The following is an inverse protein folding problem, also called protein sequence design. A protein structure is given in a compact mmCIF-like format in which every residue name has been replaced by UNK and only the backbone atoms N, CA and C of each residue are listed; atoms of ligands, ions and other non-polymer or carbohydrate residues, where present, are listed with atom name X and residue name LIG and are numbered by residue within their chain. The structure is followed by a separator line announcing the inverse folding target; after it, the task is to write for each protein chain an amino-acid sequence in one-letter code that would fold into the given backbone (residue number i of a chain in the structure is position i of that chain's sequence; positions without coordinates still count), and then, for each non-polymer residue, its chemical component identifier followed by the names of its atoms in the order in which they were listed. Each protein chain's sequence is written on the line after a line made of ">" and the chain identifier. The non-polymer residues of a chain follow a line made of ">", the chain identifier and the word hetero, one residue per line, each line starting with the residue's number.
data_IF_642952650212
#
_entry.id   IF_642952650212
#
_cell.length_a   1.000
_cell.length_b   1.000
_cell.length_c   1.000
_cell.angle_alpha   90.00
_cell.angle_beta   90.00
_cell.angle_gamma   90.00
#
_symmetry.space_group_name_H-M   'P 1'
#
loop_
_entity.id
_entity.type
_entity.pdbx_description
1 polymer ?
#
# COMPACT_ATOMS: atom_id res chain seq x y z
N UNK A 1 -20.95 9.29 0.94
CA UNK A 1 -20.29 8.23 0.34
C UNK A 1 -20.82 7.24 -0.30
N UNK A 2 -20.04 6.56 -0.96
CA UNK A 2 -20.44 5.72 -2.08
C UNK A 2 -20.61 4.57 -1.02
N UNK A 3 -21.69 3.53 -1.14
CA UNK A 3 -21.70 1.94 -0.76
C UNK A 3 -20.52 1.17 -0.99
N UNK A 4 -20.26 0.52 0.34
CA UNK A 4 -19.34 -0.40 0.04
C UNK A 4 -19.99 -1.87 -0.61
N UNK A 5 -18.85 -2.96 -0.90
CA UNK A 5 -19.26 -4.09 -1.60
C UNK A 5 -20.87 -4.37 -1.10
N UNK A 6 -21.02 -4.68 0.33
CA UNK A 6 -22.12 -5.41 1.17
C UNK A 6 -23.03 -4.18 1.49
N UNK A 7 -23.20 -3.08 0.06
CA UNK A 7 -24.34 -2.21 0.48
C UNK A 7 -24.47 -0.71 1.94
N UNK A 8 -23.48 -1.49 2.72
CA UNK A 8 -23.23 -0.45 4.11
C UNK A 8 -22.32 0.71 3.80
N UNK A 9 -22.73 1.72 4.74
CA UNK A 9 -21.92 3.11 4.58
C UNK A 9 -20.73 2.24 5.64
N UNK A 10 -19.24 1.86 4.68
CA UNK A 10 -18.41 1.58 5.37
C UNK A 10 -17.22 2.58 5.04
N UNK A 11 -16.49 3.59 6.06
CA UNK A 11 -15.12 4.10 5.29
C UNK A 11 -13.93 3.74 5.08
N UNK A 12 -13.92 2.69 4.17
CA UNK A 12 -13.10 1.97 4.07
C UNK A 12 -11.86 2.14 2.55
N UNK A 13 -10.79 2.83 2.86
CA UNK A 13 -9.96 3.56 2.12
C UNK A 13 -8.97 3.00 1.29
N UNK A 14 -9.35 1.15 1.22
CA UNK A 14 -8.93 0.27 0.46
C UNK A 14 -10.20 -0.55 -0.49
N UNK A 15 -11.39 0.10 -0.12
CA UNK A 15 -12.48 -0.75 -0.62
C UNK A 15 -12.58 0.51 -2.36
N UNK A 16 -12.62 -0.02 -3.56
CA UNK A 16 -13.01 0.60 -4.68
C UNK A 16 -14.31 1.06 -4.97
N UNK A 17 -15.34 0.62 -3.97
CA UNK A 17 -16.13 0.83 -4.29
C UNK A 17 -16.56 1.92 -3.24
N UNK A 18 -16.20 1.72 -1.72
CA UNK A 18 -16.27 2.96 -0.77
C UNK A 18 -14.87 4.95 -2.02
N UNK A 19 -14.31 4.26 -2.54
CA UNK A 19 -13.54 5.02 -3.00
C UNK A 19 -13.81 5.44 -4.48
N UNK A 20 -14.84 5.23 -4.99
CA UNK A 20 -15.19 5.33 -6.25
C UNK A 20 -15.16 6.89 -6.61
N UNK A 21 -16.08 7.72 -5.75
CA UNK A 21 -16.20 9.47 -5.97
C UNK A 21 -14.34 9.61 -6.05
N UNK A 22 -13.01 9.12 -5.21
CA UNK A 22 -12.05 9.77 -5.39
C UNK A 22 -11.30 8.84 -7.09
N UNK A 23 -11.90 8.01 -7.24
CA UNK A 23 -11.33 6.90 -8.21
C UNK A 23 -11.75 7.85 -9.68
N UNK A 24 -13.31 8.47 -9.46
CA UNK A 24 -13.63 9.45 -10.80
C UNK A 24 -12.80 11.03 -10.80
N UNK A 25 -12.19 11.39 -9.77
CA UNK A 25 -11.46 12.17 -9.99
C UNK A 25 -9.92 11.97 -10.20
N UNK A 26 -9.14 10.58 -10.82
CA UNK A 26 -8.05 9.72 -10.29
C UNK A 26 -7.19 11.09 -11.54
N UNK A 27 -7.92 11.42 -12.87
CA UNK A 27 -7.18 11.68 -13.83
C UNK A 27 -6.82 13.05 -13.82
N UNK A 28 -7.48 13.69 -12.40
CA UNK A 28 -6.60 15.21 -12.29
C UNK A 28 -5.49 15.52 -11.37
N UNK A 29 -5.07 14.33 -10.75
CA UNK A 29 -4.19 14.16 -9.63
C UNK A 29 -3.09 13.67 -10.40
N UNK A 30 -1.74 13.65 -9.86
CA UNK A 30 -0.44 12.76 -10.45
C UNK A 30 -0.77 11.57 -8.94
N UNK A 31 -1.23 12.08 -8.06
CA UNK A 31 -1.41 11.48 -6.91
C UNK A 31 -2.25 11.32 -6.10
N UNK A 32 -3.48 10.52 -5.65
CA UNK A 32 -4.47 11.03 -4.70
C UNK A 32 -3.91 9.97 -3.35
N UNK A 33 -4.74 10.15 -2.27
CA UNK A 33 -4.51 9.57 -0.97
C UNK A 33 -6.06 9.54 -0.38
N UNK A 34 -6.75 8.60 0.09
CA UNK A 34 -7.35 8.49 1.53
C UNK A 34 -6.70 7.45 2.51
N UNK A 35 -7.26 8.14 3.68
CA UNK A 35 -7.77 7.42 4.96
C UNK A 35 -9.00 7.12 5.41
N UNK A 36 -9.01 6.66 6.51
CA UNK A 36 -10.31 5.73 7.36
C UNK A 36 -10.47 7.08 7.99
N UNK A 37 -11.46 6.86 8.76
CA UNK A 37 -12.02 7.33 10.00
C UNK A 37 -11.10 8.20 11.27
N UNK A 38 -9.99 6.92 11.38
CA UNK A 38 -9.10 7.10 12.47
C UNK A 38 -7.81 6.85 12.19
N UNK A 39 -7.86 7.71 10.62
CA UNK A 39 -5.91 7.75 9.83
C UNK A 39 -4.98 6.61 10.24
N UNK A 40 -5.32 5.55 10.43
CA UNK A 40 -3.96 4.48 10.58
C UNK A 40 -4.06 3.45 9.27
N UNK A 41 -5.07 3.96 9.10
CA UNK A 41 -4.64 2.68 7.24
C UNK A 41 -5.00 3.46 6.18
N UNK A 42 -4.22 3.62 4.98
CA UNK A 42 -4.07 4.56 3.97
C UNK A 42 -4.63 3.92 2.59
N UNK A 43 -4.86 4.62 1.56
CA UNK A 43 -5.22 4.16 0.34
C UNK A 43 -4.98 4.74 -0.64
N UNK A 44 -3.73 4.55 -1.70
CA UNK A 44 -2.73 5.39 -2.67
C UNK A 44 -3.73 5.05 -3.56
N UNK A 45 -4.03 6.06 -4.62
CA UNK A 45 -4.83 6.59 -6.04
C UNK A 45 -3.74 6.86 -6.97
N UNK A 46 -3.76 6.28 -8.24
CA UNK A 46 -3.07 6.99 -8.94
C UNK A 46 -3.85 6.80 -10.21
N UNK A 47 -3.63 7.58 -11.50
CA UNK A 47 -4.51 7.77 -12.67
C UNK A 47 -4.44 6.24 -13.11
N UNK A 48 -3.81 5.63 -12.97
CA UNK A 48 -4.37 3.88 -12.92
C UNK A 48 -4.97 2.75 -11.94
N UNK A 49 -5.93 4.05 -11.40
CA UNK A 49 -6.41 3.49 -9.69
C UNK A 49 -6.31 3.18 -8.73
N UNK A 50 -6.86 2.57 -7.76
CA UNK A 50 -6.46 2.23 -6.22
C UNK A 50 -5.53 0.89 -6.48
N UNK A 51 -3.93 0.84 -5.85
CA UNK A 51 -2.90 0.58 -6.03
C UNK A 51 -3.59 -0.58 -4.55
N UNK A 52 -3.02 -2.11 -5.08
CA UNK A 52 -3.23 -2.84 -4.26
C UNK A 52 -2.01 -2.16 -2.69
N UNK A 53 -3.08 -2.52 -1.93
CA UNK A 53 -1.90 -2.16 -0.48
C UNK A 53 -0.49 -3.17 -0.34
N UNK A 54 -0.77 -4.45 -0.92
CA UNK A 54 0.58 -5.30 -0.85
C UNK A 54 1.63 -5.03 -1.44
N UNK A 55 1.21 -4.20 -2.99
CA UNK A 55 2.21 -3.53 -3.77
C UNK A 55 2.62 -2.39 -3.29
N UNK A 56 1.46 -1.61 -2.96
CA UNK A 56 2.77 -0.16 -2.18
C UNK A 56 3.24 -1.20 -1.05
N UNK A 57 3.27 -1.26 -0.09
CA UNK A 57 4.24 -1.71 1.05
C UNK A 57 5.01 -2.53 0.23
N UNK A 58 5.58 -3.37 -0.71
CA UNK A 58 6.54 -4.12 -1.27
C UNK A 58 7.55 -2.65 -1.52
N UNK A 59 6.89 -1.42 -2.42
CA UNK A 59 7.59 -0.25 -3.14
C UNK A 59 8.35 0.26 -1.97
N UNK A 60 7.08 0.71 -0.71
CA UNK A 60 7.69 1.42 0.38
C UNK A 60 9.02 0.63 1.13
N UNK A 61 8.77 -0.56 1.41
CA UNK A 61 9.71 -0.95 1.74
C UNK A 61 11.33 -0.83 0.56
N UNK A 62 10.96 -1.44 -0.23
CA UNK A 62 12.24 -1.01 -1.36
C UNK A 62 12.89 0.33 -1.09
N UNK A 63 11.43 1.43 -1.32
CA UNK A 63 12.47 3.02 -1.45
C UNK A 63 12.81 3.12 -0.32
N UNK A 64 12.43 2.80 1.01
CA UNK A 64 12.77 3.05 2.49
C UNK A 64 14.16 2.80 2.59
N UNK A 65 14.74 0.96 2.31
CA UNK A 65 16.18 0.60 2.14
C UNK A 65 17.21 1.13 1.62
N UNK A 66 16.51 1.62 0.06
CA UNK A 66 17.67 2.29 -0.55
C UNK A 66 18.00 3.92 -0.27
N UNK A 67 16.94 4.34 0.66
CA UNK A 67 17.26 6.06 0.47
C UNK A 67 17.27 6.52 1.91
N UNK A 68 17.66 5.38 2.96
CA UNK A 68 17.89 5.79 4.56
C UNK A 68 19.20 4.97 4.68
N UNK A 69 20.61 5.77 4.06
CA UNK A 69 21.37 5.39 4.28
C UNK A 69 22.56 5.53 5.72
N UNK A 70 21.28 6.12 6.84
CA UNK A 70 21.06 6.46 8.21
C UNK A 70 20.65 5.01 8.99
N UNK A 71 20.57 3.99 8.44
CA UNK A 71 19.87 2.90 8.56
C UNK A 71 20.81 1.89 8.67
N UNK A 72 21.30 1.11 10.26
CA UNK A 72 22.40 0.17 10.05
C UNK A 72 21.62 -0.96 9.73
N UNK A 73 22.56 -2.08 9.63
CA UNK A 73 22.88 -3.52 8.85
C UNK A 73 21.53 -4.12 9.77
N UNK A 74 21.67 -3.99 10.92
CA UNK A 74 20.96 -4.53 11.72
C UNK A 74 19.42 -4.14 11.50
N UNK A 75 18.95 -3.23 10.47
CA UNK A 75 17.33 -2.87 10.73
C UNK A 75 16.65 -4.36 9.77
N UNK A 76 16.07 -4.54 10.63
CA UNK A 76 14.65 -5.90 9.85
C UNK A 76 13.38 -5.09 9.24
N UNK A 77 12.61 -5.67 8.85
CA UNK A 77 11.04 -5.55 8.57
C UNK A 77 10.45 -6.90 8.84
N UNK A 78 9.41 -6.16 9.48
CA UNK A 78 8.10 -7.32 10.23
C UNK A 78 7.31 -7.59 9.30
N UNK A 79 7.02 -8.19 8.73
CA UNK A 79 6.11 -9.16 7.67
C UNK A 79 5.11 -10.23 8.67
N UNK A 80 3.82 -9.40 8.21
CA UNK A 80 2.96 -10.64 9.06
C UNK A 80 2.98 -11.99 7.43
N UNK A 81 2.54 -13.44 8.04
CA UNK A 81 2.35 -14.31 7.17
C UNK A 81 1.75 -14.38 6.21
N UNK A 82 0.27 -13.41 6.17
CA UNK A 82 -0.85 -13.80 4.75
C UNK A 82 0.07 -13.00 3.85
N UNK A 83 0.88 -11.98 3.94
CA UNK A 83 1.16 -10.94 3.15
C UNK A 83 2.18 -11.82 1.79
N UNK A 84 1.24 -12.15 0.88
CA UNK A 84 1.36 -12.53 -0.33
C UNK A 84 2.42 -11.47 -1.37
N UNK A 85 3.83 -11.75 -1.18
CA UNK A 85 4.35 -11.28 -2.41
C UNK A 85 4.73 -12.23 -3.24
N UNK A 86 3.91 -11.84 -4.76
CA UNK A 86 4.43 -12.10 -5.73
C UNK A 86 5.83 -12.41 -6.89
N UNK A 87 6.09 -13.52 -6.72
CA UNK A 87 7.82 -14.02 -7.04
C UNK A 87 8.29 -13.70 -8.23
N UNK A 88 8.73 -12.41 -7.84
CA UNK A 88 9.28 -11.77 -8.73
C UNK A 88 10.86 -11.61 -9.04
N UNK A 89 11.72 -11.85 -9.48
CA UNK A 89 13.05 -12.13 -9.46
C UNK A 89 14.22 -11.18 -8.68
N UNK A 90 13.17 -9.97 -8.51
CA UNK A 90 13.74 -8.64 -8.07
C UNK A 90 14.23 -9.17 -6.41
N UNK A 91 13.89 -9.54 -5.22
CA UNK A 91 13.57 -10.19 -4.68
C UNK A 91 15.21 -11.05 -4.07
N UNK A 92 15.12 -11.92 -5.08
CA UNK A 92 17.00 -12.52 -4.66
C UNK A 92 17.98 -12.07 -4.26
N UNK A 93 17.93 -10.56 -3.65
CA UNK A 93 19.07 -9.78 -3.59
C UNK A 93 19.06 -9.82 -1.95
N UNK A 94 19.26 -11.02 -1.51
CA UNK A 94 20.15 -10.82 0.08
C UNK A 94 18.70 -10.58 0.75
N UNK A 95 18.27 -11.74 1.40
CA UNK A 95 17.95 -11.71 2.99
C UNK A 95 18.85 -13.00 3.70
N UNK A 96 19.74 -12.13 4.47
CA UNK A 96 20.22 -13.38 5.23
C UNK A 96 19.07 -12.79 6.39
N UNK A 97 17.99 -13.34 6.73
CA UNK A 97 17.89 -14.06 7.62
C UNK A 97 18.44 -15.22 8.64
N UNK A 98 19.51 -14.71 9.26
CA UNK A 98 20.39 -15.48 10.28
C UNK A 98 19.03 -15.39 11.86
N UNK A 99 18.74 -16.38 11.89
CA UNK A 99 18.34 -16.86 13.43
C UNK A 99 18.99 -16.05 14.41
#
# INVERSE_FOLDING_TARGET
>A
MHLDKDGAIRMDCSSECAMAGLLALRDKFDLAFANDPDYDRHGIVTPAGLMNPNHYLAVAINYLFQHRPQWGKDVAVGKTLVFFCDDRPWWSMTWAVSW
#
